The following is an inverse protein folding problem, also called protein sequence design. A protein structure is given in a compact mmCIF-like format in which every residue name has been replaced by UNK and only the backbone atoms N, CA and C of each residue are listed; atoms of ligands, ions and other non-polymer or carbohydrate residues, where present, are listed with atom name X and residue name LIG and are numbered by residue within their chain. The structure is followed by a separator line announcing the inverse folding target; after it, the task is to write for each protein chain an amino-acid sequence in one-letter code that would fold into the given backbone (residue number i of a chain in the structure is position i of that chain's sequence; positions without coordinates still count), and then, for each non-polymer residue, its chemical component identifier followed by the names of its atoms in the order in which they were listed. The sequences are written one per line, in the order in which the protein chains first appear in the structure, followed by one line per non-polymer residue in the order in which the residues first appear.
data_IF_272385514554
#
_entry.id   IF_272385514554
#
_cell.length_a   1.000
_cell.length_b   1.000
_cell.length_c   1.000
_cell.angle_alpha   90.00
_cell.angle_beta   90.00
_cell.angle_gamma   90.00
#
_symmetry.space_group_name_H-M   'P 1'
#
loop_
_entity.id
_entity.type
_entity.pdbx_description
1 polymer ?
#
# COMPACT_ATOMS: atom_id res chain seq x y z
N UNK A 1 27.08 -2.43 -20.40
CA UNK A 1 26.25 -1.58 -19.60
C UNK A 1 24.88 -1.98 -18.96
N UNK A 2 25.09 -2.33 -17.78
CA UNK A 2 23.92 -2.89 -16.72
C UNK A 2 23.38 -1.16 -16.30
N UNK A 3 22.48 -0.92 -16.50
CA UNK A 3 22.16 0.24 -15.50
C UNK A 3 21.00 -1.28 -14.81
N UNK A 4 21.17 -0.50 -13.45
CA UNK A 4 20.29 -1.12 -12.27
C UNK A 4 18.76 -0.14 -12.18
N UNK A 5 17.97 -0.76 -11.76
CA UNK A 5 16.58 -0.15 -11.65
C UNK A 5 16.15 0.30 -11.25
N UNK A 6 17.29 0.28 -9.87
CA UNK A 6 17.52 1.50 -8.89
C UNK A 6 17.71 2.79 -9.59
N UNK A 7 19.09 2.66 -10.03
CA UNK A 7 19.79 4.17 -10.84
C UNK A 7 18.35 4.45 -11.36
N UNK A 8 17.79 4.16 -12.24
CA UNK A 8 16.56 4.52 -13.12
C UNK A 8 15.60 5.27 -12.33
N UNK A 9 15.10 4.93 -10.99
CA UNK A 9 14.26 5.32 -10.68
C UNK A 9 14.51 6.49 -9.72
N UNK A 10 16.50 6.40 -9.09
CA UNK A 10 16.74 7.86 -8.33
C UNK A 10 17.05 9.03 -9.88
N UNK A 11 17.26 8.94 -11.09
CA UNK A 11 17.54 9.95 -12.27
C UNK A 11 16.19 10.47 -12.84
N UNK A 12 15.03 9.65 -13.00
CA UNK A 12 14.09 10.03 -12.81
C UNK A 12 12.97 11.28 -11.89
N UNK A 13 12.80 11.78 -12.31
CA UNK A 13 12.18 13.30 -11.68
C UNK A 13 10.77 13.32 -11.85
N UNK A 14 10.25 11.72 -12.72
CA UNK A 14 8.98 11.10 -12.74
C UNK A 14 8.77 10.33 -11.14
N UNK A 15 8.06 10.56 -10.30
CA UNK A 15 7.43 10.61 -9.09
C UNK A 15 6.73 9.44 -9.20
N UNK A 16 7.00 7.92 -9.48
CA UNK A 16 6.42 6.72 -10.12
C UNK A 16 6.13 6.21 -9.20
N UNK A 17 4.58 6.78 -8.37
CA UNK A 17 3.52 6.38 -7.51
C UNK A 17 3.16 4.98 -8.14
N UNK A 18 4.26 4.08 -8.28
CA UNK A 18 3.87 2.93 -8.47
C UNK A 18 4.35 1.49 -8.28
N UNK A 19 5.61 1.56 -7.19
CA UNK A 19 6.28 0.59 -7.19
C UNK A 19 5.59 0.37 -5.73
N UNK A 20 4.04 -0.37 -5.46
CA UNK A 20 3.75 -0.71 -4.85
C UNK A 20 3.56 -2.37 -5.04
N UNK A 21 5.04 -2.64 -3.84
CA UNK A 21 5.12 -4.29 -4.02
C UNK A 21 3.89 -4.56 -3.39
N UNK A 22 3.48 -5.85 -3.81
CA UNK A 22 2.31 -6.72 -3.08
C UNK A 22 3.14 -7.46 -1.93
N UNK A 23 2.46 -6.98 -0.84
CA UNK A 23 2.29 -8.67 -0.21
C UNK A 23 1.00 -8.98 0.14
N UNK A 24 0.01 -8.07 -0.07
CA UNK A 24 -1.70 -8.25 -0.30
C UNK A 24 -1.80 -8.39 1.35
N UNK A 25 -2.79 -9.31 1.60
CA UNK A 25 -3.54 -9.74 2.33
C UNK A 25 -2.55 -10.23 3.74
N UNK A 26 -0.83 -10.80 3.14
CA UNK A 26 0.12 -11.54 4.12
C UNK A 26 1.34 -9.84 4.00
N UNK A 27 0.33 -9.15 4.29
CA UNK A 27 1.60 -7.65 4.57
C UNK A 27 2.39 -7.71 5.96
N UNK A 28 3.24 -8.11 6.48
CA UNK A 28 3.39 -7.78 7.75
C UNK A 28 4.82 -6.84 7.86
N UNK A 29 4.71 -6.11 9.35
CA UNK A 29 5.64 -5.38 9.46
C UNK A 29 7.00 -5.80 9.45
N UNK A 30 7.50 -6.88 9.36
CA UNK A 30 8.97 -7.30 9.19
C UNK A 30 9.02 -6.62 7.23
N UNK A 31 8.43 -7.47 6.39
CA UNK A 31 8.58 -7.16 5.00
C UNK A 31 8.17 -5.64 4.87
N UNK A 32 7.21 -4.91 5.33
CA UNK A 32 7.49 -3.48 5.22
C UNK A 32 8.42 -2.65 5.80
N UNK A 33 9.36 -3.40 6.84
CA UNK A 33 10.83 -2.94 7.79
C UNK A 33 11.67 -2.97 6.27
N UNK A 34 11.47 -4.36 5.77
CA UNK A 34 12.86 -4.71 4.28
C UNK A 34 12.27 -3.55 3.60
N UNK A 35 11.33 -3.13 3.06
CA UNK A 35 11.04 -2.25 1.99
C UNK A 35 11.36 -1.23 1.93
N UNK A 36 10.74 -0.24 3.17
CA UNK A 36 11.09 1.22 3.90
C UNK A 36 12.01 2.27 3.26
N UNK A 37 13.20 1.34 2.92
CA UNK A 37 13.71 2.30 2.68
C UNK A 37 14.45 2.41 0.69
N UNK A 38 13.42 1.25 0.38
CA UNK A 38 13.51 1.73 -1.10
C UNK A 38 12.68 1.98 -2.22
N UNK A 39 11.02 2.35 -1.29
CA UNK A 39 9.99 2.81 -2.03
C UNK A 39 9.37 3.62 -0.52
N UNK A 40 8.54 4.41 -1.63
CA UNK A 40 7.71 5.47 -1.10
C UNK A 40 6.71 5.39 -0.36
N UNK A 41 5.96 4.20 -1.06
CA UNK A 41 4.35 3.27 -0.77
C UNK A 41 4.72 2.43 -0.93
N UNK A 42 4.21 1.52 -0.27
CA UNK A 42 3.31 -0.24 -0.18
C UNK A 42 2.29 -0.25 -0.03
N UNK A 43 1.20 -1.09 -0.61
CA UNK A 43 0.06 -1.47 -0.46
C UNK A 43 0.14 -2.76 0.83
N UNK A 44 -0.38 -2.17 1.99
CA UNK A 44 -0.87 -3.48 3.24
C UNK A 44 -2.01 -4.25 3.14
N UNK A 45 -2.73 -3.70 2.17
CA UNK A 45 -4.00 -4.23 1.87
C UNK A 45 -4.38 -4.78 0.70
N UNK A 46 -5.33 -5.81 0.48
CA UNK A 46 -5.98 -6.72 -0.91
C UNK A 46 -6.58 -5.53 -1.21
N UNK A 47 -7.33 -5.53 -2.82
CA UNK A 47 -7.53 -4.50 -3.66
C UNK A 47 -9.17 -3.91 -2.88
N UNK A 48 -8.82 -3.05 -2.73
CA UNK A 48 -9.89 -2.06 -2.25
C UNK A 48 -11.05 -1.80 -3.18
N UNK A 49 -12.40 -2.24 -3.26
CA UNK A 49 -13.27 -2.28 -3.84
C UNK A 49 -14.57 -0.78 -3.50
N UNK A 50 -15.36 -0.85 -3.96
CA UNK A 50 -16.86 -0.07 -3.67
C UNK A 50 -17.78 -1.04 -3.62
N UNK A 51 -17.37 -1.52 -2.50
CA UNK A 51 -18.46 -2.50 -1.34
C UNK A 51 -17.81 -2.36 -0.11
N UNK A 52 -19.04 -2.34 0.60
CA UNK A 52 -18.80 -2.18 2.43
C UNK A 52 -17.85 -3.27 2.93
N UNK A 53 -18.07 -4.36 2.73
CA UNK A 53 -17.04 -5.42 3.48
C UNK A 53 -15.71 -5.32 3.23
N UNK A 54 -15.16 -4.74 2.01
CA UNK A 54 -13.55 -4.12 1.87
C UNK A 54 -13.43 -3.10 2.37
N UNK A 55 -13.95 -2.12 2.67
CA UNK A 55 -14.26 -1.02 3.21
C UNK A 55 -13.92 -1.14 4.74
N UNK A 56 -14.65 -1.85 5.60
CA UNK A 56 -14.68 -2.64 6.93
C UNK A 56 -13.43 -3.21 7.15
N UNK A 57 -13.28 -4.04 6.20
CA UNK A 57 -12.23 -5.26 6.76
C UNK A 57 -10.44 -4.68 6.99
N UNK A 58 -10.47 -3.18 6.12
CA UNK A 58 -9.53 -2.47 6.07
C UNK A 58 -8.90 -1.94 7.28
N UNK A 59 -10.51 -1.68 8.62
CA UNK A 59 -9.49 -1.05 9.80
C UNK A 59 -9.11 -2.03 10.52
N UNK A 60 -9.48 -3.52 10.85
CA UNK A 60 -8.95 -4.63 11.38
C UNK A 60 -7.13 -4.74 11.22
N UNK A 61 -7.29 -4.28 9.83
CA UNK A 61 -5.71 -4.51 9.44
C UNK A 61 -4.67 -3.52 9.95
N UNK A 62 -5.29 -2.25 9.94
CA UNK A 62 -4.82 -0.81 10.28
C UNK A 62 -4.24 -0.69 11.76
N UNK A 63 -4.75 -1.68 12.50
CA UNK A 63 -4.75 -1.52 13.77
C UNK A 63 -3.65 -2.09 14.09
N UNK A 64 -2.85 -3.66 13.76
CA UNK A 64 -1.75 -4.15 13.57
C UNK A 64 -1.02 -3.41 13.02
N UNK A 65 -1.15 -2.50 11.95
CA UNK A 65 -0.12 -2.05 11.06
C UNK A 65 0.88 -0.60 11.95
N UNK A 66 -0.19 -0.17 12.30
CA UNK A 66 -0.40 1.05 13.40
C UNK A 66 0.46 1.10 15.01
N UNK A 67 0.57 -0.11 15.40
CA UNK A 67 2.02 -0.61 16.70
C UNK A 67 3.04 -0.57 16.06
N UNK A 68 3.41 -0.88 14.20
CA UNK A 68 4.50 -1.07 14.02
C UNK A 68 5.71 0.38 14.18
N UNK A 69 4.73 1.24 14.31
CA UNK A 69 6.03 2.74 13.88
C UNK A 69 6.71 3.28 12.89
N UNK A 70 5.92 1.87 11.60
CA UNK A 70 6.41 2.20 10.14
C UNK A 70 5.72 3.20 9.14
N UNK A 71 4.41 4.21 10.22
CA UNK A 71 3.39 5.12 9.53
C UNK A 71 4.81 6.44 9.26
N UNK A 72 4.79 7.18 7.91
CA UNK A 72 5.73 8.02 7.83
C UNK A 72 7.08 8.12 8.22
N UNK A 73 7.65 7.01 8.70
CA UNK A 73 9.00 6.34 8.97
C UNK A 73 10.01 6.90 8.49
N UNK A 74 10.95 7.44 8.72
CA UNK A 74 12.71 7.20 7.73
C UNK A 74 12.60 6.20 7.13
N UNK A 75 12.88 6.77 5.81
CA UNK A 75 12.49 5.75 4.33
C UNK A 75 13.10 6.53 3.33
N UNK A 76 12.61 5.38 2.04
CA UNK A 76 12.99 6.17 0.35
C UNK A 76 12.31 7.71 0.72
N UNK A 77 13.76 8.68 0.60
CA UNK A 77 13.80 10.10 0.23
C UNK A 77 13.52 10.77 1.47
N UNK A 78 13.55 10.46 2.36
CA UNK A 78 12.76 10.95 4.18
C UNK A 78 11.79 10.54 4.76
N UNK A 79 10.77 9.82 4.13
CA UNK A 79 9.91 9.05 4.87
C UNK A 79 8.89 8.12 3.44
N UNK A 80 8.67 6.86 4.27
CA UNK A 80 7.39 6.21 3.53
C UNK A 80 6.57 5.63 4.53
N UNK A 81 5.13 5.34 3.65
CA UNK A 81 4.04 5.11 3.89
C UNK A 81 3.82 3.70 3.46
N UNK A 82 2.89 2.88 4.60
CA UNK A 82 1.59 1.88 3.81
C UNK A 82 0.86 2.66 3.09
N UNK A 83 0.56 2.15 2.12
CA UNK A 83 -0.66 2.64 1.00
C UNK A 83 -1.94 1.67 2.27
N UNK A 84 -3.12 2.13 1.49
CA UNK A 84 -4.19 1.07 1.79
C UNK A 84 -5.33 0.96 0.72
N UNK A 85 -4.35 1.21 -0.95
CA UNK A 85 -5.40 1.43 -1.91
C UNK A 85 -6.29 2.84 -1.77
N UNK A 86 -6.83 2.64 -2.80
CA UNK A 86 -7.64 3.73 -3.52
C UNK A 86 -8.88 4.15 -2.55
N UNK A 87 -9.20 4.97 -2.38
CA UNK A 87 -10.07 5.54 -1.65
C UNK A 87 -11.60 5.33 -2.34
N UNK A 88 -12.60 4.42 -2.03
CA UNK A 88 -13.56 3.96 -2.77
C UNK A 88 -15.06 4.99 -3.04
N UNK A 89 -14.45 6.34 -3.10
CA UNK A 89 -15.13 7.27 -3.03
C UNK A 89 -16.62 7.40 -4.73
N UNK A 90 -17.77 7.52 -4.38
CA UNK A 90 -18.82 7.53 -5.11
C UNK A 90 -19.78 6.84 -4.41
N UNK A 91 -20.49 5.90 -5.45
CA UNK A 91 -21.37 4.97 -5.53
C UNK A 91 -20.93 3.91 -4.48
N UNK A 92 -21.41 3.86 -3.18
CA UNK A 92 -20.66 2.74 -2.63
C UNK A 92 -21.68 1.63 -2.86
N UNK A 93 -21.71 0.74 -3.38
CA UNK A 93 -22.75 -0.30 -3.84
C UNK A 93 -22.31 -1.19 -1.95
N UNK A 94 -23.65 -1.71 -1.77
CA UNK A 94 -23.55 -3.36 -1.18
C UNK A 94 -23.33 -4.43 -2.03
N UNK A 95 -23.03 -5.57 -1.40
CA UNK A 95 -22.87 -6.36 -2.43
C UNK A 95 -24.27 -7.15 -2.21
N UNK A 96 -24.44 -7.23 -3.72
CA UNK A 96 -25.83 -7.66 -3.98
C UNK A 96 -26.18 -9.04 -4.12
N UNK A 97 -26.36 -10.00 -3.26
CA UNK A 97 -25.84 -11.45 -3.07
C UNK A 97 -26.92 -12.09 -4.86
N UNK A 98 -26.27 -12.26 -5.50
CA UNK A 98 -26.59 -12.66 -6.85
C UNK A 98 -27.79 -13.85 -6.80
N UNK A 99 -29.18 -13.23 -6.42
CA UNK A 99 -30.22 -13.83 -6.01
C UNK A 99 -31.23 -13.62 -6.52
N UNK A 100 -32.09 -13.60 -7.81
CA UNK A 100 -33.20 -13.63 -8.29
C UNK A 100 -32.97 -14.70 -9.51
#
# INVERSE_FOLDING_TARGET
MTVSLVTILETSEISFVSESIFPGKSADPEMAAAINKLIKMYRITVDNWDEWEDVQGHFDFKRDFAKSGLIGAGGFLGKSWPDMDMLPLGWISKSVPDTL
#
